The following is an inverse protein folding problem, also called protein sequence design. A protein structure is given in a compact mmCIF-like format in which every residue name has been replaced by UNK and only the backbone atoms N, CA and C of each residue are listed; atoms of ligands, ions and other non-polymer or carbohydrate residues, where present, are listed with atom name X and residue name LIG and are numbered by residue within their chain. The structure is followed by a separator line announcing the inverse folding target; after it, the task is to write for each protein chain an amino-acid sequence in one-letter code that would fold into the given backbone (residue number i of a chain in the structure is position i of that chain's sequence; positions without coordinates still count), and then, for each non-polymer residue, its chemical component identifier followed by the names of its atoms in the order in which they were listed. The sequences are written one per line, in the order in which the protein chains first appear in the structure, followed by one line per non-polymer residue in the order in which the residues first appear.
data_IF_609758171022
#
_entry.id   IF_609758171022
#
_cell.length_a   1.000
_cell.length_b   1.000
_cell.length_c   1.000
_cell.angle_alpha   90.00
_cell.angle_beta   90.00
_cell.angle_gamma   90.00
#
_symmetry.space_group_name_H-M   'P 1'
#
loop_
_entity.id
_entity.type
_entity.pdbx_description
1 polymer ?
#
# COMPACT_ATOMS: atom_id res chain seq x y z
N UNK A 1 -1.75 -61.70 19.14
CA UNK A 1 -1.99 -61.12 18.17
C UNK A 1 -3.48 -60.76 18.70
N UNK A 2 -3.38 -59.39 18.54
CA UNK A 2 -3.40 -57.83 17.88
C UNK A 2 -4.47 -56.82 18.06
N UNK A 3 -4.22 -55.67 17.92
CA UNK A 3 -5.10 -55.06 17.48
C UNK A 3 -6.19 -53.66 18.60
N UNK A 4 -5.80 -53.39 19.44
CA UNK A 4 -6.32 -51.92 20.11
C UNK A 4 -5.33 -51.06 20.18
N UNK A 5 -4.30 -51.27 20.61
CA UNK A 5 -3.27 -50.43 20.71
C UNK A 5 -3.15 -48.91 19.39
N UNK A 6 -3.52 -49.55 18.35
CA UNK A 6 -3.43 -48.73 16.81
C UNK A 6 -4.14 -47.79 16.73
N UNK A 7 -5.16 -47.10 17.70
CA UNK A 7 -6.41 -46.22 17.62
C UNK A 7 -6.06 -44.33 17.93
N UNK A 8 -4.64 -45.07 18.86
CA UNK A 8 -4.61 -43.44 20.16
C UNK A 8 -3.88 -42.38 19.09
N UNK A 9 -2.78 -43.12 18.65
CA UNK A 9 -1.76 -42.32 17.85
C UNK A 9 -2.06 -41.47 16.23
N UNK A 10 -3.05 -41.20 16.21
CA UNK A 10 -3.17 -40.94 15.02
C UNK A 10 -3.60 -39.48 14.64
N UNK A 11 -4.61 -39.18 15.89
CA UNK A 11 -5.63 -37.51 15.78
C UNK A 11 -4.49 -36.80 16.59
N UNK A 12 -3.16 -37.00 16.87
CA UNK A 12 -2.46 -36.06 17.32
C UNK A 12 -1.34 -35.12 15.78
N UNK A 13 -1.70 -35.51 14.84
CA UNK A 13 -0.86 -34.48 13.76
C UNK A 13 -1.64 -33.49 13.07
N UNK A 14 -2.53 -33.21 13.25
CA UNK A 14 -3.54 -32.19 12.37
C UNK A 14 -3.02 -30.88 12.93
N UNK A 15 -2.84 -30.66 13.68
CA UNK A 15 -2.32 -29.03 14.23
C UNK A 15 -1.38 -28.38 12.82
N UNK A 16 -1.87 -28.32 11.80
CA UNK A 16 -1.85 -27.70 10.52
C UNK A 16 -1.32 -26.42 11.15
N UNK A 17 -0.47 -25.76 10.92
CA UNK A 17 0.12 -24.84 11.18
C UNK A 17 -0.55 -23.27 10.63
N UNK A 18 -1.49 -22.88 11.10
CA UNK A 18 -1.79 -21.80 10.94
C UNK A 18 -1.21 -20.37 11.28
N UNK A 19 -0.41 -20.29 9.96
CA UNK A 19 0.49 -19.09 10.37
C UNK A 19 -0.76 -17.38 10.20
N UNK A 20 -0.99 -16.79 11.56
CA UNK A 20 -1.81 -15.78 11.06
C UNK A 20 -1.25 -14.75 10.07
N UNK A 21 -2.15 -14.84 8.87
CA UNK A 21 -2.14 -13.85 7.47
C UNK A 21 -2.41 -12.50 8.14
N UNK A 22 -1.02 -12.12 8.60
CA UNK A 22 -1.46 -10.86 9.01
C UNK A 22 -1.43 -10.17 7.70
N UNK A 23 -3.02 -9.49 8.36
CA UNK A 23 -3.67 -8.39 7.58
C UNK A 23 -2.94 -7.60 7.39
N UNK A 24 -2.53 -6.23 6.10
CA UNK A 24 -2.31 -5.26 5.94
C UNK A 24 -2.92 -4.52 6.93
N UNK A 25 -2.11 -4.01 8.30
CA UNK A 25 -2.62 -3.19 9.14
C UNK A 25 -3.10 -1.57 8.13
N UNK A 26 -4.60 -1.55 8.12
CA UNK A 26 -4.89 -0.39 7.12
C UNK A 26 -4.84 0.53 7.38
N UNK A 27 -3.56 1.41 6.98
CA UNK A 27 -2.70 2.46 7.52
C UNK A 27 -3.57 3.57 7.04
N UNK A 28 -4.65 4.09 7.87
CA UNK A 28 -5.54 5.80 6.95
C UNK A 28 -4.59 6.61 6.14
N UNK A 29 -4.19 7.34 5.01
CA UNK A 29 -3.53 7.74 4.66
C UNK A 29 -4.43 9.07 5.36
N UNK A 30 -3.18 10.40 5.58
CA UNK A 30 -3.73 11.17 6.37
C UNK A 30 -3.87 12.09 4.96
N UNK A 31 -4.73 13.40 5.10
CA UNK A 31 -5.15 14.61 3.85
C UNK A 31 -4.87 15.82 4.64
N UNK A 32 -3.45 16.30 4.61
CA UNK A 32 -2.88 17.43 5.83
C UNK A 32 -3.57 18.77 5.09
N UNK A 33 -3.40 18.68 3.33
CA UNK A 33 -4.50 20.15 2.89
C UNK A 33 -5.43 19.90 1.74
N UNK A 34 -6.13 20.40 1.09
CA UNK A 34 -6.41 19.94 -0.35
C UNK A 34 -5.51 19.63 -1.52
N UNK A 35 -5.79 18.60 -1.81
CA UNK A 35 -4.80 17.60 -3.01
C UNK A 35 -3.71 17.11 -2.60
N UNK A 36 -3.02 17.05 -0.93
CA UNK A 36 -2.36 16.66 0.11
C UNK A 36 -2.59 15.43 0.05
N UNK A 37 -1.81 14.24 -0.29
CA UNK A 37 -2.16 12.77 0.59
C UNK A 37 -0.64 12.46 1.28
N UNK A 38 -0.71 12.04 2.63
CA UNK A 38 0.82 11.06 3.49
C UNK A 38 0.16 9.91 3.53
N UNK A 39 1.69 8.93 3.86
CA UNK A 39 1.67 8.00 4.52
C UNK A 39 2.65 8.56 5.48
N UNK A 40 3.18 7.35 5.94
CA UNK A 40 4.35 7.61 7.36
C UNK A 40 5.78 7.81 6.61
N UNK A 41 5.63 7.69 5.30
CA UNK A 41 6.77 7.59 4.45
C UNK A 41 6.95 8.94 3.44
N UNK A 42 6.18 9.14 2.12
CA UNK A 42 5.66 10.56 1.46
C UNK A 42 4.59 11.19 2.00
N UNK A 43 4.98 12.52 1.24
CA UNK A 43 3.65 12.95 1.08
C UNK A 43 3.54 13.47 -0.46
N UNK A 44 2.61 13.49 -1.30
CA UNK A 44 1.96 13.84 -2.53
C UNK A 44 1.31 14.92 -2.64
N UNK A 45 1.37 16.07 -3.95
CA UNK A 45 0.35 16.26 -4.40
C UNK A 45 -0.11 15.82 -5.98
N UNK A 46 -1.47 16.56 -6.68
CA UNK A 46 -2.09 16.32 -7.93
C UNK A 46 -1.36 16.66 -9.08
N UNK A 47 -0.07 17.28 -8.59
CA UNK A 47 0.55 17.96 -9.92
C UNK A 47 1.95 17.39 -10.30
N UNK A 48 2.88 17.08 -9.08
CA UNK A 48 4.35 16.82 -8.93
C UNK A 48 4.17 15.10 -8.92
N UNK A 49 2.80 14.58 -8.00
CA UNK A 49 3.16 13.78 -7.22
C UNK A 49 3.84 13.91 -5.98
N UNK A 50 5.12 12.56 -5.72
CA UNK A 50 6.04 12.48 -4.35
C UNK A 50 7.04 13.60 -4.37
N UNK A 51 6.44 14.62 -3.44
CA UNK A 51 7.15 15.55 -3.19
C UNK A 51 7.93 15.86 -1.98
N UNK A 52 9.40 16.11 -1.86
CA UNK A 52 10.44 16.23 -1.00
C UNK A 52 9.56 17.05 0.23
N UNK A 53 9.36 18.67 -0.72
CA UNK A 53 8.97 19.90 0.31
C UNK A 53 7.75 19.62 1.12
N UNK A 54 7.02 18.71 0.66
CA UNK A 54 5.56 17.76 1.21
C UNK A 54 5.65 17.39 2.71
N UNK A 55 7.05 16.25 2.26
CA UNK A 55 7.33 15.26 3.21
C UNK A 55 8.13 15.91 4.12
N UNK A 56 9.13 16.82 3.73
CA UNK A 56 9.58 17.69 4.65
C UNK A 56 9.02 18.10 5.93
N UNK A 57 7.40 18.92 5.30
CA UNK A 57 6.60 19.83 6.05
C UNK A 57 5.84 18.80 6.96
N UNK A 58 5.89 17.52 6.51
CA UNK A 58 4.41 17.15 7.33
C UNK A 58 5.25 15.93 7.91
N UNK A 59 6.22 15.53 7.84
CA UNK A 59 7.07 14.42 7.66
C UNK A 59 8.49 14.35 8.73
N UNK A 60 8.99 15.27 8.38
CA UNK A 60 10.31 15.88 8.70
C UNK A 60 11.68 16.02 7.71
N UNK A 61 12.62 16.16 7.80
CA UNK A 61 13.80 15.93 7.21
C UNK A 61 14.11 14.89 7.21
N UNK A 62 14.28 14.03 8.19
CA UNK A 62 14.45 12.49 8.22
C UNK A 62 13.61 11.46 7.21
N UNK A 63 12.56 11.88 6.86
CA UNK A 63 11.51 10.78 6.37
C UNK A 63 11.74 11.31 4.92
N UNK A 64 12.27 12.82 4.66
CA UNK A 64 12.40 13.12 3.58
C UNK A 64 13.79 12.99 2.83
N UNK A 65 14.61 12.96 3.63
CA UNK A 65 16.27 12.70 3.29
C UNK A 65 16.05 11.22 3.13
N UNK A 66 15.44 10.34 3.85
CA UNK A 66 15.93 8.64 3.20
C UNK A 66 14.60 8.47 2.10
N UNK A 67 13.58 9.23 1.86
CA UNK A 67 12.93 9.11 0.89
C UNK A 67 13.66 9.00 -0.75
N UNK A 68 14.45 10.06 -0.61
CA UNK A 68 15.51 10.74 -1.47
C UNK A 68 16.75 10.34 -1.97
N UNK A 69 17.31 9.03 -0.56
CA UNK A 69 18.28 8.30 -0.73
C UNK A 69 18.09 6.97 -1.00
N UNK A 70 16.63 6.56 -1.74
CA UNK A 70 16.99 5.76 -2.58
C UNK A 70 17.36 6.01 -4.25
N UNK A 71 17.54 7.09 -4.29
CA UNK A 71 17.79 6.93 -5.56
C UNK A 71 17.11 7.63 -6.59
N UNK A 72 17.38 7.83 -7.98
CA UNK A 72 16.43 8.17 -9.05
C UNK A 72 14.68 7.29 -9.02
N UNK A 73 13.72 7.62 -8.88
CA UNK A 73 12.55 7.43 -9.19
C UNK A 73 11.44 8.39 -9.87
N UNK A 74 10.66 7.64 -10.27
CA UNK A 74 9.07 8.37 -11.04
C UNK A 74 8.09 9.23 -9.91
N UNK A 75 8.39 10.39 -9.86
CA UNK A 75 7.57 11.07 -8.64
C UNK A 75 5.98 10.93 -9.32
N UNK A 76 5.36 10.29 -10.31
CA UNK A 76 4.25 10.64 -11.06
C UNK A 76 3.21 9.17 -10.78
N UNK A 77 4.22 8.21 -10.45
CA UNK A 77 3.62 7.17 -10.03
C UNK A 77 3.92 6.36 -8.92
N UNK A 78 2.94 6.16 -7.79
CA UNK A 78 3.23 6.00 -6.12
C UNK A 78 2.56 5.08 -5.75
N UNK A 79 2.93 4.35 -4.71
CA UNK A 79 2.07 3.31 -3.84
C UNK A 79 2.25 3.81 -2.34
N UNK A 80 1.11 3.88 -1.66
CA UNK A 80 1.13 4.37 -0.76
C UNK A 80 0.86 3.45 0.53
N UNK A 81 1.77 2.88 1.59
CA UNK A 81 1.81 2.21 2.16
C UNK A 81 0.81 1.39 2.77
N UNK A 82 -0.44 1.51 2.78
CA UNK A 82 -1.45 0.78 2.77
C UNK A 82 -2.34 0.27 1.43
N UNK A 83 -1.43 0.49 0.37
CA UNK A 83 -1.42 -0.60 -0.98
C UNK A 83 -2.41 0.45 -1.51
N UNK A 84 -2.90 1.71 -1.47
CA UNK A 84 -3.59 2.67 -2.41
C UNK A 84 -2.04 3.06 -3.47
N UNK A 85 -2.60 2.89 -4.96
CA UNK A 85 -1.47 2.79 -6.28
C UNK A 85 -2.50 4.25 -6.20
N UNK A 86 -1.28 5.40 -7.07
CA UNK A 86 -1.73 6.35 -8.16
C UNK A 86 -1.27 7.09 -8.66
N UNK A 87 -1.62 7.65 -9.76
CA UNK A 87 -0.95 7.71 -11.15
C UNK A 87 -1.90 9.18 -11.40
N UNK A 88 -0.48 9.88 -11.03
CA UNK A 88 -0.91 11.45 -11.45
C UNK A 88 -1.11 12.21 -13.15
N UNK A 89 -0.45 11.00 -14.17
CA UNK A 89 -0.96 11.02 -15.73
C UNK A 89 -2.37 10.91 -15.97
N UNK A 90 -2.81 9.51 -15.09
CA UNK A 90 -4.29 9.03 -15.32
C UNK A 90 -5.25 9.90 -14.00
N UNK A 91 -4.38 10.86 -13.33
CA UNK A 91 -5.39 11.63 -12.31
C UNK A 91 -6.38 10.46 -11.99
N UNK A 92 -5.57 8.86 -11.38
CA UNK A 92 -6.59 8.31 -10.98
C UNK A 92 -6.18 7.44 -9.58
N UNK A 93 -6.20 7.18 -8.07
CA UNK A 93 -5.79 5.77 -7.11
C UNK A 93 -6.96 4.81 -7.40
N UNK A 94 -6.10 3.94 -7.46
CA UNK A 94 -6.45 2.55 -7.49
C UNK A 94 -6.01 1.54 -6.25
N UNK A 95 -7.20 0.82 -5.68
CA UNK A 95 -6.92 -0.03 -4.62
C UNK A 95 -5.47 -1.23 -4.83
N UNK A 96 -5.12 -1.05 -5.88
CA UNK A 96 -3.46 -1.87 -6.47
C UNK A 96 -3.06 -1.30 -6.95
N UNK A 97 -2.10 -2.39 -7.55
CA UNK A 97 -1.00 -1.45 -8.31
C UNK A 97 -0.57 -2.67 -8.90
N UNK A 98 -1.68 -3.65 -9.54
CA UNK A 98 -1.68 -5.22 -10.30
C UNK A 98 -1.89 -4.69 -11.78
N UNK A 99 -1.77 -5.11 -13.01
CA UNK A 99 -1.78 -5.04 -14.25
C UNK A 99 -2.91 -6.40 -14.50
N UNK A 100 -3.70 -6.10 -15.24
CA UNK A 100 -4.52 -7.19 -15.75
C UNK A 100 -4.23 -7.78 -16.89
N UNK A 101 -4.67 -8.85 -17.56
CA UNK A 101 -4.09 -9.53 -18.39
C UNK A 101 -4.04 -9.06 -19.97
N UNK A 102 -4.67 -8.04 -20.04
CA UNK A 102 -4.33 -6.67 -20.70
C UNK A 102 -3.38 -6.36 -21.06
N UNK A 103 -2.15 -6.32 -20.18
CA UNK A 103 -1.18 -5.12 -19.50
C UNK A 103 -1.96 -4.12 -18.95
N UNK A 104 -3.08 -3.96 -18.94
CA UNK A 104 -3.33 -2.47 -18.30
C UNK A 104 -3.38 -2.70 -17.08
N UNK A 105 -3.58 -1.62 -16.06
CA UNK A 105 -3.91 -1.39 -14.72
C UNK A 105 -5.21 -2.14 -14.33
N UNK A 106 -5.53 -2.74 -13.74
CA UNK A 106 -6.77 -3.68 -13.29
C UNK A 106 -7.05 -3.71 -12.01
N UNK A 107 -6.28 -2.60 -11.27
CA UNK A 107 -6.89 -2.32 -9.53
C UNK A 107 -8.72 -1.10 -9.84
N UNK A 108 -9.08 -1.34 -9.03
CA UNK A 108 -10.83 -1.26 -8.89
C UNK A 108 -10.14 0.31 -8.67
N UNK A 109 -10.75 1.72 -8.70
CA UNK A 109 -10.34 2.51 -8.58
C UNK A 109 -11.17 3.25 -7.25
N UNK A 110 -10.13 3.58 -6.10
CA UNK A 110 -10.58 4.16 -5.05
C UNK A 110 -11.44 5.30 -4.99
N UNK A 111 -12.84 5.61 -5.13
CA UNK A 111 -13.36 6.83 -5.69
C UNK A 111 -12.76 7.89 -4.21
N UNK A 112 -12.43 7.56 -2.86
CA UNK A 112 -12.16 7.89 -2.40
C UNK A 112 -10.65 9.12 -2.35
N UNK A 113 -9.95 8.27 -2.35
CA UNK A 113 -8.34 8.79 -2.76
C UNK A 113 -8.25 9.69 -4.14
N UNK A 114 -9.00 9.04 -4.61
CA UNK A 114 -9.19 10.15 -6.57
C UNK A 114 -9.81 11.56 -5.73
N UNK A 115 -10.47 11.47 -4.86
CA UNK A 115 -11.33 12.98 -5.03
C UNK A 115 -10.31 13.70 -3.68
N UNK A 116 -9.89 12.90 -3.41
CA UNK A 116 -8.61 13.76 -2.15
C UNK A 116 -8.16 13.80 -2.28
N UNK A 117 -7.12 13.41 -3.80
CA UNK A 117 -6.08 14.12 -4.25
C UNK A 117 -6.26 14.47 -5.56
N UNK A 118 -7.23 14.26 -6.52
CA UNK A 118 -7.52 15.21 -7.40
C UNK A 118 -8.80 15.80 -7.92
N UNK A 119 -9.56 15.99 -7.10
CA UNK A 119 -10.81 16.29 -6.36
C UNK A 119 -12.27 15.76 -7.41
N UNK A 120 -11.68 15.26 -7.73
CA UNK A 120 -13.20 14.05 -8.49
C UNK A 120 -13.50 13.19 -8.21
#
# INVERSE_FOLDING_TARGET
MNKTSLSFALVLLLAASATPAQAKQSTTLQSPAPGVLCDRYLCVNSTDGVSRELTEKHLGKKAANKLYSQGKFDPTEFTFANGIFCDVKERLCREDRYYGADGKRSGAVSKKYTKLLFGH
#
